data_IF_455312386484
#
_entry.id   IF_455312386484
#
_cell.length_a   1.000
_cell.length_b   1.000
_cell.length_c   1.000
_cell.angle_alpha   90.00
_cell.angle_beta   90.00
_cell.angle_gamma   90.00
#
_symmetry.space_group_name_H-M   'P 1'
#
loop_
_entity.id
_entity.type
_entity.pdbx_description
1 polymer ?
#
# COMPACT_ATOMS: atom_id res chain seq x y z
N UNK A 1 -8.89 -4.69 -7.67
CA UNK A 1 -8.05 -3.32 -8.21
C UNK A 1 -6.70 -3.31 -8.58
N UNK A 2 -6.54 -2.55 -9.28
CA UNK A 2 -4.90 -2.52 -9.81
C UNK A 2 -4.27 -1.33 -9.42
N UNK A 3 -2.99 -1.71 -8.96
CA UNK A 3 -2.15 -0.69 -8.86
C UNK A 3 -1.59 0.02 -10.70
N UNK A 4 -1.90 1.05 -10.64
CA UNK A 4 -1.19 2.20 -11.23
C UNK A 4 0.53 2.13 -11.54
N UNK A 5 0.95 1.33 -10.50
CA UNK A 5 2.27 1.81 -10.54
C UNK A 5 2.97 0.22 -10.61
N UNK A 6 2.37 -0.69 -10.14
CA UNK A 6 3.26 -1.98 -10.35
C UNK A 6 2.34 -2.95 -11.21
N UNK A 7 1.33 -2.37 -11.64
CA UNK A 7 0.56 -2.97 -12.62
C UNK A 7 -0.03 -3.85 -12.06
N UNK A 8 -0.16 -4.30 -10.75
CA UNK A 8 -0.80 -5.76 -10.54
C UNK A 8 -1.59 -5.35 -9.39
N UNK A 9 -2.67 -6.56 -8.64
CA UNK A 9 -2.95 -6.14 -7.59
C UNK A 9 -2.29 -5.39 -6.42
N UNK A 10 -3.57 -4.85 -5.67
CA UNK A 10 -2.91 -3.75 -4.41
C UNK A 10 -2.86 -5.11 -3.37
N UNK A 11 -1.81 -4.78 -3.19
CA UNK A 11 -0.71 -5.05 -1.79
C UNK A 11 -1.21 -3.91 -0.63
N UNK A 12 -1.42 -3.91 0.53
CA UNK A 12 -1.30 -3.06 1.59
C UNK A 12 -1.94 -1.54 0.78
N UNK A 13 -3.43 -1.33 0.16
CA UNK A 13 -4.08 -0.36 -0.52
C UNK A 13 -3.58 0.75 0.67
N UNK A 14 -3.04 1.84 -0.42
CA UNK A 14 -3.14 3.31 0.91
C UNK A 14 -3.75 4.47 -0.58
N UNK A 15 -3.96 5.40 0.44
CA UNK A 15 -5.26 6.19 -0.57
C UNK A 15 -4.31 7.22 -0.20
N UNK A 16 -3.77 8.63 -1.20
CA UNK A 16 -3.49 9.49 -1.18
C UNK A 16 -4.21 11.10 -1.07
N UNK A 17 -4.32 12.28 -0.93
CA UNK A 17 -5.01 13.06 -0.67
C UNK A 17 -5.64 13.58 -2.15
N UNK A 18 -5.52 12.87 -3.00
CA UNK A 18 -6.28 13.31 -3.89
C UNK A 18 -7.07 12.05 -4.37
N UNK A 19 -6.74 11.12 -3.97
CA UNK A 19 -8.41 10.27 -3.31
C UNK A 19 -7.71 8.68 -4.45
N UNK A 20 -6.70 9.24 -5.30
CA UNK A 20 -6.21 7.80 -5.76
C UNK A 20 -5.08 7.04 -4.77
N UNK A 21 -5.06 5.52 -5.34
CA UNK A 21 -5.21 4.21 -4.59
C UNK A 21 -3.69 3.51 -5.38
N UNK A 22 -2.49 3.59 -4.73
CA UNK A 22 -1.54 2.75 -4.61
C UNK A 22 -1.62 1.36 -3.81
N UNK A 23 -0.04 0.38 -4.01
CA UNK A 23 0.27 -0.15 -2.92
C UNK A 23 1.06 0.74 -1.86
N UNK A 24 1.27 0.60 -0.78
CA UNK A 24 2.04 1.14 0.23
C UNK A 24 3.76 0.97 -0.16
N UNK A 25 4.32 0.08 -0.61
CA UNK A 25 5.10 0.21 -1.46
C UNK A 25 5.38 1.00 -2.39
N UNK A 26 5.03 1.03 -3.51
CA UNK A 26 4.93 1.63 -5.21
C UNK A 26 4.54 3.31 -4.86
N UNK A 27 3.82 3.77 -3.90
CA UNK A 27 3.79 5.21 -3.83
C UNK A 27 4.88 5.86 -2.59
N UNK A 28 4.78 5.26 -1.64
CA UNK A 28 6.75 5.43 -1.32
C UNK A 28 7.86 5.37 -2.03
N UNK A 29 8.07 4.45 -2.91
CA UNK A 29 9.31 4.59 -3.67
C UNK A 29 9.08 5.48 -4.63
N UNK A 30 7.89 5.80 -5.52
CA UNK A 30 7.71 7.17 -6.27
C UNK A 30 8.01 8.52 -5.44
N UNK A 31 7.66 8.49 -3.67
CA UNK A 31 8.25 9.93 -3.23
C UNK A 31 9.22 9.78 -3.05
N UNK A 32 10.15 9.01 -2.48
CA UNK A 32 11.64 8.99 -2.13
C UNK A 32 12.10 9.26 -3.24
N UNK A 33 12.00 8.99 -4.49
CA UNK A 33 12.34 9.04 -5.78
C UNK A 33 12.30 10.41 -6.18
N UNK A 34 11.36 11.00 -5.76
CA UNK A 34 11.13 12.77 -6.34
C UNK A 34 11.99 13.78 -5.79
N UNK A 35 13.04 13.55 -4.73
CA UNK A 35 13.82 14.20 -4.06
C UNK A 35 12.86 14.63 -3.08
N UNK A 36 13.54 14.03 -1.99
CA UNK A 36 13.12 14.07 -0.26
C UNK A 36 13.53 15.23 0.56
N UNK A 37 13.74 16.49 0.21
CA UNK A 37 14.25 17.70 -0.20
C UNK A 37 12.95 18.58 0.92
N UNK A 38 11.83 18.27 -0.19
CA UNK A 38 11.03 19.19 -0.05
C UNK A 38 9.38 18.61 1.08
N UNK A 39 9.80 17.41 1.41
CA UNK A 39 8.45 17.48 1.80
C UNK A 39 7.15 16.72 1.20
N UNK A 40 7.28 17.06 -0.26
CA UNK A 40 6.40 17.23 -1.24
C UNK A 40 6.09 15.74 -1.86
N UNK A 41 5.00 15.01 -2.19
CA UNK A 41 5.01 14.12 -3.16
C UNK A 41 4.34 14.93 -4.15
N UNK A 42 4.15 13.71 -5.56
CA UNK A 42 3.21 14.46 -6.89
C UNK A 42 2.51 12.96 -6.90
N UNK A 43 1.32 12.90 -6.85
CA UNK A 43 0.32 11.59 -7.60
C UNK A 43 1.15 11.01 -9.36
N UNK A 44 1.18 10.17 -8.96
CA UNK A 44 1.64 9.37 -10.17
C UNK A 44 0.54 9.49 -10.91
N UNK A 45 -0.58 9.77 -10.83
CA UNK A 45 -1.52 9.59 -12.24
C UNK A 45 -2.57 11.18 -12.47
N UNK A 46 -2.81 12.03 -11.39
CA UNK A 46 -3.02 13.34 -11.36
C UNK A 46 -2.21 14.47 -11.59
N UNK A 47 -0.62 14.42 -10.92
CA UNK A 47 0.35 15.06 -10.49
C UNK A 47 0.27 15.80 -9.52
N UNK A 48 -1.31 15.78 -8.61
CA UNK A 48 -1.40 17.20 -7.67
C UNK A 48 -0.10 16.61 -6.95
N UNK A 49 0.22 17.95 -6.00
CA UNK A 49 0.86 17.66 -5.24
C UNK A 49 0.58 17.79 -3.39
N UNK A 50 0.94 16.69 -2.77
CA UNK A 50 0.75 16.33 -1.68
C UNK A 50 1.61 16.66 -0.82
N UNK A 51 1.31 16.74 0.29
CA UNK A 51 2.47 17.33 1.65
C UNK A 51 2.68 15.82 2.29
N UNK A 52 4.36 15.30 3.05
CA UNK A 52 3.82 14.07 3.02
C UNK A 52 4.73 14.29 4.71
N UNK A 53 4.59 15.80 5.43
CA UNK A 53 4.97 16.02 6.54
C UNK A 53 3.86 15.79 8.11
N UNK A 54 4.25 15.17 8.75
CA UNK A 54 3.61 15.18 9.90
C UNK A 54 4.10 16.65 10.51
N UNK A 55 3.21 17.34 10.78
CA UNK A 55 3.68 18.63 11.66
C UNK A 55 4.38 17.63 12.88
N UNK A 56 5.61 19.03 13.45
CA UNK A 56 5.99 18.84 14.70
C UNK A 56 5.04 18.73 15.75
N UNK A 57 4.42 18.09 16.52
CA UNK A 57 3.63 17.74 17.36
C UNK A 57 4.08 18.72 18.66
N UNK A 58 4.87 18.96 19.17
CA UNK A 58 5.66 19.51 20.01
C UNK A 58 4.84 20.87 20.80
N UNK A 59 4.27 21.42 19.49
CA UNK A 59 3.44 22.57 19.87
C UNK A 59 1.89 22.29 19.01
N UNK A 60 1.84 21.38 19.00
CA UNK A 60 0.58 20.83 18.67
C UNK A 60 -0.65 20.84 19.63
N UNK A 61 -1.59 21.66 19.84
CA UNK A 61 -2.65 21.23 20.76
C UNK A 61 -3.31 19.83 21.10
N UNK A 62 -3.44 19.46 22.10
CA UNK A 62 -3.69 17.93 21.91
C UNK A 62 -5.35 17.65 21.48
N UNK A 63 -6.00 18.80 20.96
CA UNK A 63 -7.35 18.48 20.25
C UNK A 63 -7.06 18.71 18.86
N UNK A 64 -6.20 18.82 18.35
CA UNK A 64 -5.74 19.06 16.90
C UNK A 64 -5.02 17.21 16.29
N UNK A 65 -4.48 16.27 17.92
CA UNK A 65 -4.16 15.21 17.02
C UNK A 65 -4.93 14.11 16.76
N UNK A 66 -6.02 13.94 16.59
CA UNK A 66 -6.94 13.28 15.65
C UNK A 66 -7.01 13.41 14.64
N UNK A 67 -6.62 14.91 13.83
CA UNK A 67 -6.87 15.61 12.64
C UNK A 67 -5.55 15.83 12.41
N UNK A 68 -4.43 15.83 12.79
CA UNK A 68 -2.92 15.38 12.06
C UNK A 68 -2.75 14.01 11.58
N UNK A 69 -3.29 13.55 10.73
CA UNK A 69 -3.25 12.15 10.17
C UNK A 69 -2.28 12.20 9.03
N UNK A 70 -1.57 10.85 8.86
CA UNK A 70 -0.65 10.93 8.15
C UNK A 70 -1.66 11.10 6.87
N UNK A 71 -0.70 11.57 5.20
CA UNK A 71 -1.31 12.02 4.04
C UNK A 71 -1.62 10.32 3.31
N UNK A 72 -0.87 9.88 3.74
CA UNK A 72 -0.83 8.48 3.09
C UNK A 72 -1.90 7.63 4.03
N UNK A 73 -2.94 7.17 3.66
CA UNK A 73 -3.46 6.52 4.70
C UNK A 73 -3.96 4.95 4.33
N UNK A 74 -3.37 4.15 5.09
CA UNK A 74 -4.30 2.51 4.51
C UNK A 74 -5.43 2.81 4.52
N UNK A 75 -5.90 1.69 3.33
CA UNK A 75 -7.40 1.96 3.44
C UNK A 75 -8.20 -0.20 3.29
N UNK A 76 -9.03 -0.08 3.58
CA UNK A 76 -9.76 -1.42 3.45
C UNK A 76 -10.19 -1.59 1.71
N UNK A 77 -9.29 -2.00 1.74
CA UNK A 77 -9.78 -2.79 -0.45
C UNK A 77 -10.39 -4.51 -0.17
N UNK A 78 -11.84 -4.12 -0.63
CA UNK A 78 -12.30 -6.19 -0.24
C UNK A 78 -11.55 -6.94 -1.13
N UNK A 79 -10.54 -6.41 -2.30
CA UNK A 79 -10.20 -7.41 -2.79
C UNK A 79 -8.47 -7.21 -3.16
N UNK A 80 -7.90 -6.37 -1.72
CA UNK A 80 -6.66 -6.31 -1.87
C UNK A 80 -5.69 -7.56 -1.52
N UNK A 81 -4.97 -8.31 -2.11
CA UNK A 81 -4.25 -9.05 -2.08
C UNK A 81 -4.55 -11.04 -2.24
N UNK A 82 -5.62 -10.47 -2.47
CA UNK A 82 -6.10 -12.25 -3.22
C UNK A 82 -5.44 -12.68 -4.27
N UNK A 83 -4.62 -12.50 -4.83
CA UNK A 83 -3.39 -12.70 -5.71
C UNK A 83 -2.31 -13.56 -5.04
N UNK A 84 -2.33 -13.07 -3.86
CA UNK A 84 -1.27 -14.28 -2.84
C UNK A 84 -1.83 -14.98 -1.89
N UNK A 85 -3.28 -14.66 -2.04
CA UNK A 85 -4.27 -15.97 -1.46
C UNK A 85 -4.82 -16.90 -2.26
N UNK A 86 -4.66 -16.67 -3.53
CA UNK A 86 -4.58 -18.01 -4.85
C UNK A 86 -3.58 -18.19 -4.56
N UNK A 87 -2.13 -17.45 -4.97
CA UNK A 87 -1.36 -18.40 -5.06
C UNK A 87 -1.08 -19.46 -4.23
N UNK A 88 -1.11 -19.08 -2.58
CA UNK A 88 -1.19 -19.74 -1.67
C UNK A 88 -1.44 -21.05 -1.62
N UNK A 89 -2.84 -21.01 -2.10
CA UNK A 89 -4.15 -21.87 -1.82
C UNK A 89 -3.42 -23.70 -3.02
N UNK A 90 -2.85 -22.57 -4.34
CA UNK A 90 -2.70 -23.33 -5.25
C UNK A 90 -1.56 -24.14 -4.74
N UNK A 91 -0.46 -23.57 -4.07
CA UNK A 91 0.70 -24.26 -3.44
C UNK A 91 0.80 -25.41 -2.72
N UNK A 92 -0.30 -24.72 -1.57
CA UNK A 92 -0.94 -25.67 -0.51
C UNK A 92 -1.55 -27.07 -0.98
N UNK A 93 -2.33 -27.07 -2.40
CA UNK A 93 -2.96 -28.06 -3.46
C UNK A 93 -1.98 -29.07 -3.90
N UNK A 94 -0.67 -28.39 -3.95
CA UNK A 94 0.23 -28.84 -4.72
C UNK A 94 1.16 -29.62 -3.95
N UNK A 95 1.18 -29.13 -2.63
CA UNK A 95 1.83 -30.08 -1.22
C UNK A 95 1.27 -30.96 -0.63
N UNK A 96 0.05 -30.92 -0.86
CA UNK A 96 -0.93 -31.88 -0.29
C UNK A 96 -0.88 -33.58 -0.97
N UNK A 97 -0.38 -32.63 -2.80
CA UNK A 97 -0.77 -33.75 -3.50
C UNK A 97 0.61 -34.92 -3.39
N UNK A 98 1.69 -34.23 -3.41
CA UNK A 98 2.70 -34.62 -3.03
C UNK A 98 3.17 -35.70 -2.15
N UNK A 99 2.40 -35.19 -0.56
CA UNK A 99 2.28 -35.99 0.48
C UNK A 99 1.66 -37.14 0.27
N UNK A 100 0.41 -37.48 -0.70
CA UNK A 100 -0.29 -38.16 -0.88
C UNK A 100 0.22 -38.91 -2.00
N UNK A 101 1.23 -38.78 -2.60
CA UNK A 101 2.23 -39.69 -3.08
C UNK A 101 3.14 -40.70 -2.67
N UNK A 102 3.84 -39.75 -1.68
CA UNK A 102 4.78 -40.22 -0.65
C UNK A 102 4.19 -41.41 0.50
N UNK A 103 2.86 -40.76 1.14
CA UNK A 103 1.80 -41.89 2.11
C UNK A 103 1.64 -43.33 0.85
N UNK A 104 1.23 -43.36 -0.22
CA UNK A 104 1.12 -44.57 -1.40
C UNK A 104 2.32 -45.23 -1.73
N UNK A 105 4.02 -45.10 -1.11
CA UNK A 105 5.07 -45.60 -1.48
C UNK A 105 5.05 -46.91 -0.03
#
# INVERSE_FOLDING_TARGET
GECSVCLDEYEEPVCIPCGHVYCKSCIKDVVNQQGGERNVGKCPECRKEFHLFIPDLTHAPAFLEPFLVSPIRRIYAPYAGQGTLNKLNDRIKELEAQLKISQKK
#
